data_IF_958413704750
#
_entry.id   IF_958413704750
#
_cell.length_a   1.000
_cell.length_b   1.000
_cell.length_c   1.000
_cell.angle_alpha   90.00
_cell.angle_beta   90.00
_cell.angle_gamma   90.00
#
_symmetry.space_group_name_H-M   'P 1'
#
loop_
_entity.id
_entity.type
_entity.pdbx_description
1 polymer ?
#
# COMPACT_ATOMS: atom_id res chain seq x y z
N UNK A 1 -72.52 3.42 -28.24
CA UNK A 1 -71.52 4.26 -27.98
C UNK A 1 -70.57 4.36 -27.80
N UNK A 2 -69.33 3.39 -28.65
CA UNK A 2 -67.79 3.37 -28.35
C UNK A 2 -67.29 4.36 -27.91
N UNK A 3 -66.67 4.00 -26.79
CA UNK A 3 -65.09 5.17 -26.78
C UNK A 3 -64.48 4.01 -26.44
N UNK A 4 -63.34 3.81 -27.51
CA UNK A 4 -61.79 3.84 -27.55
C UNK A 4 -61.60 4.73 -26.67
N UNK A 5 -60.34 4.16 -25.72
CA UNK A 5 -58.96 5.23 -25.88
C UNK A 5 -58.16 4.89 -24.69
N UNK A 6 -56.84 4.64 -24.29
CA UNK A 6 -55.25 3.47 -24.93
C UNK A 6 -54.81 3.65 -24.29
N UNK A 7 -53.99 2.17 -24.78
CA UNK A 7 -52.71 1.78 -24.48
C UNK A 7 -51.65 2.82 -23.87
N UNK A 8 -51.58 2.67 -22.82
CA UNK A 8 -49.79 3.03 -22.29
C UNK A 8 -49.39 2.00 -21.64
N UNK A 9 -47.93 1.24 -22.40
CA UNK A 9 -47.33 0.46 -22.04
C UNK A 9 -46.29 1.00 -21.23
N UNK A 10 -46.35 0.84 -19.68
CA UNK A 10 -45.28 0.54 -18.58
C UNK A 10 -44.19 0.01 -19.37
N UNK A 11 -42.68 0.64 -20.22
CA UNK A 11 -42.05 -0.19 -20.13
C UNK A 11 -41.25 -0.15 -19.08
N UNK A 12 -41.01 -1.63 -18.28
CA UNK A 12 -39.87 -1.74 -17.32
C UNK A 12 -38.80 -1.74 -18.12
N UNK A 13 -38.16 -1.17 -17.83
CA UNK A 13 -36.20 -1.15 -18.02
C UNK A 13 -35.85 -1.70 -16.77
N UNK A 14 -35.72 -2.76 -16.60
CA UNK A 14 -35.19 -3.10 -15.99
C UNK A 14 -33.14 -2.80 -15.74
N UNK A 15 -33.08 -2.34 -15.01
CA UNK A 15 -31.68 -1.67 -15.05
C UNK A 15 -31.08 -2.93 -14.21
N UNK A 16 -30.31 -3.83 -15.27
CA UNK A 16 -29.32 -4.74 -15.57
C UNK A 16 -28.28 -4.09 -14.48
N UNK A 17 -27.90 -3.97 -13.32
CA UNK A 17 -27.15 -3.82 -11.51
C UNK A 17 -25.83 -4.38 -12.43
N UNK A 18 -25.23 -4.00 -12.95
CA UNK A 18 -23.27 -4.25 -13.50
C UNK A 18 -22.43 -4.38 -12.19
N UNK A 19 -22.15 -5.43 -12.01
CA UNK A 19 -20.64 -5.84 -11.51
C UNK A 19 -20.37 -5.05 -9.83
N UNK A 20 -19.14 -5.68 -9.71
CA UNK A 20 -18.50 -5.68 -8.36
C UNK A 20 -18.92 -5.31 -7.26
N UNK A 21 -19.36 -6.17 -6.53
CA UNK A 21 -19.20 -6.57 -4.95
C UNK A 21 -17.78 -6.32 -4.85
N UNK A 22 -17.22 -4.72 -4.45
CA UNK A 22 -16.24 -4.68 -3.68
C UNK A 22 -15.88 -5.69 -2.70
N UNK A 23 -14.84 -5.89 -2.23
CA UNK A 23 -14.38 -6.82 -1.66
C UNK A 23 -14.16 -6.25 -0.13
N UNK A 24 -15.66 -6.45 0.81
CA UNK A 24 -15.77 -5.95 1.91
C UNK A 24 -14.39 -5.21 2.57
N UNK A 25 -14.25 -4.27 3.37
CA UNK A 25 -13.25 -4.15 4.36
C UNK A 25 -12.41 -5.28 5.04
N UNK A 26 -11.05 -5.22 4.44
CA UNK A 26 -9.91 -6.11 5.07
C UNK A 26 -10.40 -6.94 5.98
N UNK A 27 -10.80 -8.46 6.01
CA UNK A 27 -10.92 -9.53 6.70
C UNK A 27 -9.97 -9.68 8.09
N UNK A 28 -9.14 -8.85 7.74
CA UNK A 28 -7.92 -8.97 9.00
C UNK A 28 -7.60 -7.96 9.70
N UNK A 29 -7.91 -7.55 10.69
CA UNK A 29 -7.32 -5.99 11.54
C UNK A 29 -6.20 -5.65 11.32
N UNK A 30 -6.21 -4.52 11.05
CA UNK A 30 -4.29 -4.25 11.23
C UNK A 30 -4.17 -3.78 12.29
N UNK A 31 -3.12 -4.28 12.93
CA UNK A 31 -1.85 -4.08 14.24
C UNK A 31 -1.85 -2.61 14.30
N UNK A 32 -2.05 -1.75 15.20
CA UNK A 32 -2.14 -0.36 15.41
C UNK A 32 -0.38 -0.33 15.80
N UNK A 33 0.11 0.69 15.01
CA UNK A 33 1.89 0.20 15.60
C UNK A 33 2.12 1.83 15.57
N UNK A 34 2.73 2.17 17.26
CA UNK A 34 2.70 3.54 17.71
C UNK A 34 3.94 4.04 16.87
N UNK A 35 4.26 5.05 16.40
CA UNK A 35 4.99 5.74 15.62
C UNK A 35 6.01 7.04 16.43
N UNK A 36 7.07 6.17 16.94
CA UNK A 36 8.23 7.10 17.33
C UNK A 36 9.16 8.72 16.47
N UNK A 37 8.32 9.72 16.49
CA UNK A 37 8.89 10.84 15.60
C UNK A 37 9.89 11.75 15.75
N UNK A 38 10.43 11.38 17.34
CA UNK A 38 11.42 11.97 17.36
C UNK A 38 12.93 11.11 16.96
N UNK A 39 12.15 9.97 16.49
CA UNK A 39 13.40 8.66 15.82
C UNK A 39 13.37 8.73 14.15
N UNK A 40 12.86 9.60 14.23
CA UNK A 40 12.43 9.25 12.04
C UNK A 40 13.61 9.02 11.53
N UNK A 41 14.04 8.61 10.19
CA UNK A 41 14.62 7.86 9.69
C UNK A 41 14.62 9.02 7.83
N UNK A 42 16.23 9.27 7.99
CA UNK A 42 15.52 9.70 6.44
C UNK A 42 15.67 8.89 5.27
N UNK A 43 14.98 9.29 3.88
CA UNK A 43 15.29 7.65 2.90
C UNK A 43 16.55 7.19 2.68
N UNK A 44 17.53 8.01 3.15
CA UNK A 44 18.82 7.32 2.69
C UNK A 44 19.12 5.99 3.79
N UNK A 45 18.71 6.76 4.78
CA UNK A 45 19.22 5.71 6.22
C UNK A 45 17.75 4.42 6.07
N UNK A 46 16.85 4.46 5.93
CA UNK A 46 16.15 3.72 5.37
C UNK A 46 16.15 2.78 4.13
N UNK A 47 17.01 3.25 3.47
CA UNK A 47 17.70 2.12 2.53
C UNK A 47 18.57 1.12 2.54
N UNK A 48 19.73 1.93 3.57
CA UNK A 48 20.45 1.35 4.50
C UNK A 48 20.16 0.16 5.41
N UNK A 49 18.94 0.77 6.21
CA UNK A 49 18.53 -0.70 6.99
C UNK A 49 17.76 -1.16 5.97
N UNK A 50 17.14 -1.16 5.00
CA UNK A 50 16.46 -2.36 4.56
C UNK A 50 17.81 -2.96 3.92
N UNK A 51 18.89 -2.77 3.10
CA UNK A 51 19.93 -3.34 2.84
C UNK A 51 20.47 -4.22 3.81
N UNK A 52 20.77 -3.55 4.96
CA UNK A 52 21.08 -4.73 6.41
C UNK A 52 20.35 -5.46 6.53
N UNK A 53 18.95 -5.16 6.60
CA UNK A 53 18.39 -6.71 7.03
C UNK A 53 17.98 -7.37 5.77
N UNK A 54 18.11 -7.33 4.65
CA UNK A 54 17.94 -8.22 3.83
C UNK A 54 19.55 -9.26 3.70
N UNK A 55 20.52 -8.47 4.04
CA UNK A 55 22.15 -8.91 4.44
C UNK A 55 21.94 -10.11 5.68
N UNK A 56 21.18 -9.47 6.83
CA UNK A 56 21.28 -10.27 7.83
C UNK A 56 20.03 -11.16 7.99
N UNK A 57 19.06 -11.25 6.75
CA UNK A 57 18.33 -12.33 6.42
C UNK A 57 19.38 -13.87 5.73
N UNK A 58 20.16 -13.20 4.81
CA UNK A 58 21.01 -14.02 4.36
C UNK A 58 21.89 -14.46 5.16
N UNK A 59 22.39 -14.21 6.03
CA UNK A 59 23.41 -15.01 6.63
C UNK A 59 23.07 -15.73 8.40
N UNK A 60 22.02 -14.75 8.96
CA UNK A 60 21.31 -14.99 10.04
C UNK A 60 19.98 -15.73 10.16
N UNK A 61 19.20 -15.70 9.00
CA UNK A 61 17.59 -16.16 9.10
C UNK A 61 16.67 -15.26 9.58
N UNK A 62 15.58 -15.74 9.49
CA UNK A 62 14.35 -15.27 9.81
C UNK A 62 14.19 -14.31 11.23
N UNK A 63 14.71 -15.27 12.33
CA UNK A 63 15.02 -14.72 13.67
C UNK A 63 15.59 -13.67 14.00
N UNK A 64 16.27 -13.17 13.57
CA UNK A 64 16.80 -11.58 13.36
C UNK A 64 16.19 -10.87 12.52
N UNK A 65 15.78 -11.20 11.40
CA UNK A 65 15.52 -10.36 10.63
C UNK A 65 13.99 -9.69 10.33
N UNK A 66 12.93 -10.93 11.44
CA UNK A 66 11.90 -10.44 11.60
C UNK A 66 11.79 -8.98 12.07
N UNK A 67 12.62 -8.90 13.07
CA UNK A 67 12.67 -7.16 13.90
C UNK A 67 13.02 -6.15 13.22
N UNK A 68 13.96 -6.57 12.11
CA UNK A 68 14.96 -5.64 11.30
C UNK A 68 13.69 -4.98 9.91
N UNK A 69 13.11 -5.72 9.14
CA UNK A 69 11.97 -5.96 8.47
C UNK A 69 10.52 -5.12 8.93
N UNK A 70 10.40 -5.47 10.86
CA UNK A 70 9.60 -4.44 11.10
C UNK A 70 9.77 -3.12 11.56
N UNK A 71 11.01 -3.16 11.64
CA UNK A 71 11.15 -1.29 12.22
C UNK A 71 11.48 -0.58 10.92
N UNK A 72 11.75 -1.29 9.36
CA UNK A 72 11.79 -0.55 8.42
C UNK A 72 10.50 -0.26 7.49
N UNK A 73 9.42 -0.78 7.73
CA UNK A 73 8.22 -0.71 7.31
C UNK A 73 7.93 0.33 8.23
N UNK A 74 7.61 0.12 9.84
CA UNK A 74 7.10 1.01 10.79
C UNK A 74 7.71 2.76 10.18
N UNK A 75 9.35 3.10 10.34
CA UNK A 75 9.39 3.77 9.71
C UNK A 75 9.51 4.34 8.31
N UNK A 76 10.05 3.80 7.53
CA UNK A 76 9.28 4.41 6.07
C UNK A 76 7.80 4.66 5.85
N UNK A 77 6.51 4.00 6.19
CA UNK A 77 5.34 4.79 6.69
C UNK A 77 5.34 6.18 7.27
N UNK A 78 6.03 5.95 8.42
CA UNK A 78 6.06 7.58 8.70
C UNK A 78 6.67 8.31 7.96
N UNK A 79 7.67 8.11 7.43
CA UNK A 79 8.43 9.06 6.32
C UNK A 79 7.88 9.57 5.62
N UNK A 80 7.01 8.17 5.15
CA UNK A 80 6.33 8.81 3.88
C UNK A 80 5.20 9.54 3.87
N UNK A 81 4.43 9.40 5.32
CA UNK A 81 3.16 9.94 6.18
C UNK A 81 3.63 11.68 5.99
N UNK A 82 4.61 11.76 6.56
CA UNK A 82 5.26 13.28 6.70
C UNK A 82 5.26 14.08 5.53
N UNK A 83 6.47 13.02 4.28
CA UNK A 83 6.05 13.73 3.30
C UNK A 83 4.97 14.36 2.41
N UNK A 84 4.10 13.74 2.42
CA UNK A 84 2.69 13.79 2.22
C UNK A 84 1.89 14.81 2.56
N UNK A 85 2.06 14.87 3.84
CA UNK A 85 1.76 16.22 4.92
C UNK A 85 1.88 17.38 4.09
N UNK A 86 4.03 17.37 3.94
CA UNK A 86 4.14 18.91 3.50
C UNK A 86 3.78 18.95 2.40
N UNK A 87 3.16 18.19 1.05
CA UNK A 87 2.49 17.81 -0.04
C UNK A 87 0.99 18.46 0.13
N UNK A 88 0.43 18.28 1.05
CA UNK A 88 -1.04 18.26 0.96
C UNK A 88 -1.34 19.98 0.87
N UNK A 89 -0.98 20.82 1.10
CA UNK A 89 -1.35 21.90 0.65
C UNK A 89 -1.43 22.14 -0.87
N UNK A 90 -0.15 21.80 -1.55
CA UNK A 90 -0.20 21.98 -2.88
C UNK A 90 -1.77 20.80 -3.81
N UNK A 91 -1.89 19.94 -2.85
CA UNK A 91 -2.85 18.86 -3.66
C UNK A 91 -4.18 18.96 -3.04
N UNK A 92 -4.35 20.30 -2.03
CA UNK A 92 -5.93 20.57 -1.91
C UNK A 92 -6.32 22.03 -2.60
N UNK A 93 -5.49 22.23 -2.87
CA UNK A 93 -5.30 23.75 -3.62
C UNK A 93 -6.80 23.48 -4.70
N UNK A 94 -7.20 24.50 -5.15
CA UNK A 94 -8.21 24.99 -6.26
C UNK A 94 -7.23 24.46 -7.53
N UNK A 95 -7.90 24.58 -8.55
CA UNK A 95 -7.46 23.92 -10.19
C UNK A 95 -6.38 25.83 -10.76
N UNK A 96 -7.00 26.67 -10.11
CA UNK A 96 -6.46 27.76 -10.83
C UNK A 96 -5.04 28.29 -9.77
N UNK A 97 -5.15 28.29 -8.48
CA UNK A 97 -3.73 27.97 -7.71
C UNK A 97 -3.06 27.44 -8.13
N UNK A 98 -3.06 25.62 -7.90
CA UNK A 98 -2.29 24.85 -9.33
C UNK A 98 -1.54 25.40 -10.32
N UNK A 99 -2.67 25.95 -11.44
CA UNK A 99 -1.92 26.05 -12.24
C UNK A 99 -1.03 27.54 -11.99
N UNK A 100 -1.38 28.31 -11.32
CA UNK A 100 -0.54 29.60 -10.87
C UNK A 100 0.77 29.29 -10.53
N UNK A 101 0.90 28.28 -9.14
CA UNK A 101 1.97 27.74 -9.12
C UNK A 101 3.10 26.89 -9.69
N UNK A 102 2.27 26.10 -10.64
CA UNK A 102 2.79 25.32 -11.36
C UNK A 102 3.75 25.92 -12.80
N UNK A 103 2.86 26.95 -13.01
CA UNK A 103 3.87 28.22 -14.04
C UNK A 103 4.96 28.26 -13.90
N UNK A 104 5.59 28.39 -12.74
CA UNK A 104 7.23 28.57 -12.48
C UNK A 104 7.85 27.01 -12.20
N UNK A 105 8.73 26.43 -13.22
CA UNK A 105 9.22 25.48 -12.86
C UNK A 105 10.23 24.97 -11.57
N UNK A 106 10.43 26.16 -10.63
CA UNK A 106 11.19 25.88 -9.91
C UNK A 106 10.40 25.74 -8.70
N UNK A 107 9.10 25.65 -9.29
CA UNK A 107 8.27 25.21 -8.01
C UNK A 107 7.67 23.59 -7.98
N UNK A 108 7.67 23.63 -9.12
CA UNK A 108 7.46 22.10 -9.61
C UNK A 108 8.46 21.34 -9.19
N UNK A 109 9.60 21.00 -9.85
CA UNK A 109 10.69 20.04 -9.41
C UNK A 109 10.69 19.55 -8.28
N UNK A 110 10.44 20.57 -6.64
CA UNK A 110 10.32 19.75 -5.63
C UNK A 110 9.82 19.05 -5.26
N UNK A 111 8.01 19.17 -5.72
CA UNK A 111 6.65 18.28 -5.38
C UNK A 111 7.38 17.39 -6.31
N UNK A 112 7.64 17.03 -7.40
CA UNK A 112 8.22 15.75 -7.91
C UNK A 112 8.87 14.85 -7.25
N UNK A 113 10.15 15.72 -6.71
CA UNK A 113 11.20 14.86 -6.11
C UNK A 113 10.50 14.71 -4.71
N UNK A 114 9.46 15.19 -3.80
CA UNK A 114 9.04 14.59 -2.91
C UNK A 114 8.09 13.91 -3.16
N UNK A 115 7.47 13.45 -3.75
CA UNK A 115 5.98 12.50 -4.51
C UNK A 115 7.20 11.41 -4.38
N UNK A 116 8.10 11.19 -5.58
CA UNK A 116 9.02 10.19 -5.54
C UNK A 116 9.52 9.43 -4.39
N UNK A 117 10.00 10.78 -3.26
CA UNK A 117 10.83 10.06 -2.62
C UNK A 117 9.66 9.36 -1.45
N UNK A 118 8.45 10.23 -1.70
CA UNK A 118 6.90 9.61 -0.58
C UNK A 118 6.79 7.91 -1.36
N UNK A 119 6.42 7.87 -2.46
CA UNK A 119 6.34 6.86 -3.30
C UNK A 119 7.29 5.37 -3.23
N UNK A 120 8.50 6.20 -2.79
CA UNK A 120 9.81 5.14 -2.93
C UNK A 120 9.40 4.84 -1.43
N UNK A 121 9.41 5.49 -0.32
CA UNK A 121 9.21 4.98 1.18
C UNK A 121 8.15 3.95 1.54
N UNK A 122 6.68 4.34 0.57
CA UNK A 122 5.69 3.22 0.44
C UNK A 122 6.19 2.14 -0.35
N UNK A 123 6.69 1.86 -1.37
CA UNK A 123 7.78 0.94 -2.09
C UNK A 123 8.29 -0.06 -0.82
N UNK A 124 9.30 0.22 -0.32
CA UNK A 124 9.98 0.01 0.92
C UNK A 124 9.28 -0.33 1.65
N UNK A 125 8.21 0.33 2.37
CA UNK A 125 7.65 -0.42 3.52
C UNK A 125 6.72 -1.45 3.41
N UNK A 126 6.16 -1.70 1.63
CA UNK A 126 5.58 -2.69 1.63
C UNK A 126 6.22 -3.76 1.33
N UNK A 127 7.37 -3.89 0.53
CA UNK A 127 8.56 -4.94 0.35
C UNK A 127 9.12 -5.23 2.03
N UNK A 128 9.36 -4.19 2.94
CA UNK A 128 9.46 -5.01 4.22
C UNK A 128 8.27 -5.70 5.34
N UNK A 129 7.05 -5.63 4.64
CA UNK A 129 5.69 -6.32 5.38
C UNK A 129 5.76 -7.57 4.57
N UNK A 130 5.99 -7.85 3.19
CA UNK A 130 6.51 -8.96 2.44
C UNK A 130 7.30 -9.87 3.03
N UNK A 131 8.46 -9.58 3.31
CA UNK A 131 9.66 -10.10 4.05
C UNK A 131 9.87 -10.63 5.50
N UNK A 132 8.73 -9.60 6.03
CA UNK A 132 8.30 -9.61 7.38
C UNK A 132 7.35 -10.92 7.42
N UNK A 133 6.68 -11.28 6.98
CA UNK A 133 4.99 -11.67 6.76
C UNK A 133 6.10 -13.09 6.45
N UNK A 134 6.87 -13.20 5.46
CA UNK A 134 7.51 -14.23 5.30
C UNK A 134 8.23 -15.18 5.77
N UNK A 135 8.60 -14.37 6.36
CA UNK A 135 9.88 -14.93 7.75
C UNK A 135 8.33 -15.23 8.90
N UNK A 136 8.16 -14.66 9.28
CA UNK A 136 7.01 -15.07 10.39
C UNK A 136 6.43 -16.70 9.92
N UNK A 137 6.19 -16.79 8.49
CA UNK A 137 5.49 -18.00 8.40
C UNK A 137 6.39 -18.86 8.48
N UNK A 138 7.66 -18.96 7.82
CA UNK A 138 8.96 -19.91 8.07
C UNK A 138 9.48 -20.14 9.47
N UNK A 139 9.02 -18.92 10.80
CA UNK A 139 9.20 -19.22 11.94
C UNK A 139 8.09 -19.90 13.27
N UNK A 140 7.37 -20.21 12.22
CA UNK A 140 5.69 -20.78 12.47
C UNK A 140 4.97 -19.60 13.04
N UNK A 141 5.20 -18.79 13.20
CA UNK A 141 4.46 -17.58 13.55
C UNK A 141 3.08 -17.33 12.74
N UNK A 142 2.48 -18.14 12.31
CA UNK A 142 1.25 -18.27 11.32
C UNK A 142 0.22 -16.98 11.49
N UNK A 143 0.02 -16.81 12.62
CA UNK A 143 -1.26 -16.00 12.56
C UNK A 143 -0.79 -14.06 12.00
N UNK A 144 0.19 -13.70 12.70
CA UNK A 144 1.30 -13.06 12.69
C UNK A 144 1.81 -12.66 11.13
N UNK A 145 2.19 -13.79 10.43
CA UNK A 145 2.61 -13.89 8.74
C UNK A 145 1.65 -13.58 8.06
N UNK A 146 0.23 -14.44 8.52
CA UNK A 146 -0.69 -14.11 7.75
C UNK A 146 -1.55 -12.84 7.91
N UNK A 147 -1.32 -12.14 8.75
CA UNK A 147 -1.60 -10.61 9.61
C UNK A 147 -1.12 -10.03 8.72
N UNK A 148 0.52 -10.10 8.63
CA UNK A 148 1.00 -8.96 8.17
C UNK A 148 1.49 -9.03 6.59
N UNK A 149 1.33 -9.89 6.15
CA UNK A 149 0.76 -10.18 4.20
C UNK A 149 -0.13 -9.92 3.75
N UNK A 150 -1.59 -9.81 4.68
CA UNK A 150 -3.10 -9.59 4.10
C UNK A 150 -2.52 -8.06 4.02
N UNK A 151 -1.81 -7.24 5.20
CA UNK A 151 -1.82 -5.94 5.06
C UNK A 151 -0.78 -5.51 4.35
N UNK A 152 0.16 -6.53 3.44
CA UNK A 152 0.84 -6.00 2.71
C UNK A 152 0.15 -5.69 1.05
N UNK A 153 -0.27 -7.13 0.77
CA UNK A 153 -1.28 -7.35 -0.43
C UNK A 153 -2.43 -6.17 0.00
N UNK A 154 -2.91 -5.76 0.65
CA UNK A 154 -3.70 -4.53 0.60
C UNK A 154 -3.32 -3.16 0.20
N UNK A 155 -2.06 -3.38 0.25
CA UNK A 155 -1.80 -1.98 -0.09
C UNK A 155 -0.45 -2.07 -1.86
N UNK A 156 -0.10 -3.20 -1.95
CA UNK A 156 0.76 -3.64 -3.23
C UNK A 156 0.15 -3.77 -4.56
N UNK A 157 0.46 -2.62 -5.46
CA UNK A 157 0.00 -2.59 -6.56
C UNK A 157 0.55 -3.75 -7.77
N UNK A 158 -0.31 -3.70 -8.49
CA UNK A 158 0.22 -5.21 -9.45
C UNK A 158 0.93 -4.50 -10.94
N UNK A 159 1.49 -3.21 -10.51
CA UNK A 159 2.44 -2.44 -11.89
C UNK A 159 3.45 -3.16 -11.83
N UNK A 160 4.66 -3.10 -13.01
CA UNK A 160 5.55 -3.52 -13.31
C UNK A 160 6.72 -3.29 -11.98
N UNK A 161 6.84 -2.68 -11.59
CA UNK A 161 7.52 -2.39 -9.93
C UNK A 161 7.66 -2.78 -8.54
N UNK A 162 5.97 -3.50 -8.71
CA UNK A 162 5.49 -3.95 -7.30
C UNK A 162 4.99 -5.43 -7.98
N UNK A 163 5.69 -5.70 -9.11
CA UNK A 163 4.95 -7.31 -9.35
C UNK A 163 5.51 -8.00 -9.06
N UNK A 164 6.52 -8.15 -8.37
CA UNK A 164 7.17 -9.36 -7.92
C UNK A 164 7.25 -9.60 -6.80
N UNK A 165 6.92 -8.28 -5.41
CA UNK A 165 6.15 -8.35 -4.59
C UNK A 165 5.17 -9.02 -4.28
N UNK A 166 4.35 -8.60 -5.16
CA UNK A 166 2.85 -8.81 -5.07
C UNK A 166 2.51 -10.64 -5.57
N UNK A 167 3.64 -11.25 -6.23
CA UNK A 167 3.89 -12.53 -6.27
C UNK A 167 4.47 -13.24 -5.65
N UNK A 168 5.26 -12.83 -4.81
CA UNK A 168 5.79 -13.39 -3.59
C UNK A 168 4.76 -13.28 -2.58
N UNK A 169 3.84 -12.45 -2.20
CA UNK A 169 3.43 -12.56 -0.52
C UNK A 169 1.71 -13.35 -1.13
N UNK A 170 1.48 -13.14 -2.80
CA UNK A 170 0.08 -13.98 -3.07
C UNK A 170 0.73 -15.37 -2.53
N UNK A 171 2.17 -15.81 -3.24
CA UNK A 171 2.75 -17.53 -3.37
C UNK A 171 2.66 -17.89 -1.69
N UNK A 172 3.15 -17.02 -0.85
CA UNK A 172 3.47 -17.34 0.35
C UNK A 172 1.74 -17.65 0.92
N UNK A 173 0.82 -16.55 0.86
CA UNK A 173 -0.28 -17.12 1.38
C UNK A 173 -1.51 -18.35 0.43
N UNK A 174 -1.35 -18.21 -0.64
CA UNK A 174 -2.18 -19.95 -1.47
C UNK A 174 -1.03 -21.11 -0.29
N UNK A 175 0.32 -21.00 -0.48
CA UNK A 175 0.92 -22.33 0.15
C UNK A 175 0.20 -22.19 1.42
N UNK A 176 -0.16 -21.52 2.01
CA UNK A 176 -0.92 -21.69 3.48
C UNK A 176 -2.02 -22.76 3.23
N UNK A 177 -2.79 -22.63 2.38
CA UNK A 177 -4.07 -23.55 2.07
C UNK A 177 -4.17 -24.62 0.90
N UNK A 178 -2.73 -25.05 0.75
CA UNK A 178 -1.80 -26.23 -0.57
C UNK A 178 -2.80 -25.46 -1.83
N UNK A 179 -2.16 -24.02 -2.44
CA UNK A 179 -2.44 -23.77 -3.84
C UNK A 179 -1.25 -23.01 -3.87
N UNK A 180 -0.37 -24.01 -5.64
CA UNK A 180 0.44 -23.11 -5.43
C UNK A 180 0.49 -22.63 -7.43
#
# INVERSE_FOLDING_TARGET
MWKMFPVIGCLAVLASTSAAQTIEDSIIPEPEVEVDFSNLKSPSDLNTMMSDAKNRLATDGCEVSVSLFSAVSVQSNATANIIRTGLEPYYRSGRDEKEAFSRKRENLQPLIEMETASNDMIRLRNEAWVREGVCLLELGERDRGISTLSQALNRISVDPESRDMWLEARAAMWALVGLE
#
